data_IF_974735650780
#
_entry.id   IF_974735650780
#
_cell.length_a   1.000
_cell.length_b   1.000
_cell.length_c   1.000
_cell.angle_alpha   90.00
_cell.angle_beta   90.00
_cell.angle_gamma   90.00
#
_symmetry.space_group_name_H-M   'P 1'
#
loop_
_entity.id
_entity.type
_entity.pdbx_description
1 polymer ?
#
# COMPACT_ATOMS: atom_id res chain seq x y z
N UNK A 1 55.47 -40.44 41.38
CA UNK A 1 55.53 -38.61 40.45
C UNK A 1 53.85 -38.77 40.02
N UNK A 2 52.54 -38.69 40.87
CA UNK A 2 51.33 -37.97 40.58
C UNK A 2 51.16 -36.46 39.72
N UNK A 3 50.78 -36.42 38.07
CA UNK A 3 50.91 -35.28 37.72
C UNK A 3 48.95 -35.33 37.67
N UNK A 4 48.82 -34.21 38.45
CA UNK A 4 47.36 -33.83 38.42
C UNK A 4 46.81 -32.73 37.31
N UNK A 5 46.64 -33.07 35.82
CA UNK A 5 45.93 -32.14 35.08
C UNK A 5 44.64 -31.73 35.44
N UNK A 6 44.73 -30.11 35.64
CA UNK A 6 43.93 -29.24 35.36
C UNK A 6 42.94 -28.96 34.34
N UNK A 7 41.52 -29.90 34.55
CA UNK A 7 40.52 -29.01 32.98
C UNK A 7 40.29 -27.97 33.25
N UNK A 8 40.43 -26.56 32.60
CA UNK A 8 39.72 -25.09 32.49
C UNK A 8 38.50 -25.51 31.76
N UNK A 9 37.46 -25.50 32.46
CA UNK A 9 36.07 -25.05 31.86
C UNK A 9 35.87 -23.68 31.54
N UNK A 10 35.73 -23.68 30.32
CA UNK A 10 35.40 -22.25 29.45
C UNK A 10 33.72 -22.34 29.67
N UNK A 11 33.40 -21.66 30.57
CA UNK A 11 31.73 -20.81 30.42
C UNK A 11 31.42 -20.27 29.39
N UNK A 12 30.71 -20.03 28.57
CA UNK A 12 30.71 -19.68 27.25
C UNK A 12 29.63 -18.94 27.68
N UNK A 13 29.40 -17.51 27.80
CA UNK A 13 28.40 -16.89 28.27
C UNK A 13 27.81 -16.68 26.71
N UNK A 14 26.03 -17.02 26.60
CA UNK A 14 25.47 -16.85 25.44
C UNK A 14 24.95 -15.40 25.87
N UNK A 15 25.41 -14.56 24.80
CA UNK A 15 24.37 -13.36 25.34
C UNK A 15 23.75 -13.16 24.52
N UNK A 16 22.23 -13.48 25.06
CA UNK A 16 20.81 -13.46 24.52
C UNK A 16 20.40 -11.87 23.91
N UNK A 17 20.32 -12.05 22.93
CA UNK A 17 20.14 -10.70 21.98
C UNK A 17 18.97 -10.18 22.91
N UNK A 18 18.60 -9.11 23.22
CA UNK A 18 17.46 -8.04 24.19
C UNK A 18 16.74 -7.69 22.62
N UNK A 19 15.34 -8.31 22.89
CA UNK A 19 14.71 -8.22 21.39
C UNK A 19 14.36 -6.74 21.74
N UNK A 20 14.53 -5.81 20.70
CA UNK A 20 14.40 -4.55 20.58
C UNK A 20 13.29 -3.97 20.96
N UNK A 21 12.79 -3.31 22.11
CA UNK A 21 11.78 -2.68 22.32
C UNK A 21 10.94 -2.11 21.20
N UNK A 22 9.41 -2.52 21.28
CA UNK A 22 8.59 -2.12 20.57
C UNK A 22 8.62 -0.49 20.07
N UNK A 23 8.79 0.01 18.78
CA UNK A 23 8.90 1.30 18.28
C UNK A 23 7.72 1.68 18.72
N UNK A 24 7.67 3.18 18.96
CA UNK A 24 6.95 3.76 19.57
C UNK A 24 6.35 5.29 18.49
N UNK A 25 5.53 5.28 18.44
CA UNK A 25 5.38 6.68 17.00
C UNK A 25 3.93 7.24 17.45
N UNK A 26 4.26 8.33 17.47
CA UNK A 26 2.86 8.99 16.70
C UNK A 26 1.95 8.99 16.03
N UNK A 27 0.59 9.54 16.67
CA UNK A 27 -0.61 9.37 15.36
C UNK A 27 -0.17 9.97 14.06
N UNK A 28 0.53 10.51 13.67
CA UNK A 28 1.00 11.36 12.55
C UNK A 28 2.32 10.40 12.14
N UNK A 29 2.70 9.30 12.50
CA UNK A 29 4.04 8.60 12.53
C UNK A 29 4.97 9.52 12.69
N UNK A 30 5.02 10.07 13.96
CA UNK A 30 6.18 11.15 14.27
C UNK A 30 7.13 10.20 14.80
N UNK A 31 8.37 10.56 14.85
CA UNK A 31 9.58 9.56 15.16
C UNK A 31 9.85 8.68 14.13
N UNK A 32 9.09 8.09 13.09
CA UNK A 32 9.60 6.94 11.82
C UNK A 32 10.69 8.20 10.62
N UNK A 33 11.35 7.89 10.19
CA UNK A 33 12.35 8.49 9.34
C UNK A 33 12.10 8.06 7.93
N UNK A 34 11.16 8.94 7.12
CA UNK A 34 11.43 8.84 5.95
C UNK A 34 12.58 8.59 4.89
N UNK A 35 11.96 8.09 3.77
CA UNK A 35 13.31 7.82 2.64
C UNK A 35 14.20 9.33 2.13
N UNK A 36 12.96 9.71 2.03
CA UNK A 36 12.72 11.44 1.10
C UNK A 36 12.17 11.90 2.06
N UNK A 37 12.73 13.80 1.98
CA UNK A 37 12.05 14.85 2.31
C UNK A 37 10.68 14.68 2.33
N UNK A 38 9.70 14.93 3.12
CA UNK A 38 8.78 15.11 3.56
C UNK A 38 8.03 16.42 3.83
N UNK A 39 7.26 17.05 2.82
CA UNK A 39 6.37 18.34 2.13
C UNK A 39 5.07 18.14 2.78
N UNK A 40 4.68 18.86 3.35
CA UNK A 40 2.81 19.06 4.17
C UNK A 40 1.82 19.93 2.63
N UNK A 41 0.59 19.26 2.22
CA UNK A 41 -0.07 20.37 1.62
C UNK A 41 -1.01 20.33 2.48
N UNK A 42 -1.61 21.64 3.01
CA UNK A 42 -2.39 21.86 3.74
C UNK A 42 -3.61 22.28 2.82
N UNK A 43 -5.07 21.85 3.42
CA UNK A 43 -6.28 22.43 2.55
C UNK A 43 -7.28 21.92 3.72
N UNK A 44 -8.44 22.80 3.26
CA UNK A 44 -9.85 22.49 4.04
C UNK A 44 -10.47 21.14 3.46
N UNK A 45 -11.05 20.46 4.18
CA UNK A 45 -11.69 18.96 3.53
C UNK A 45 -13.29 18.89 4.66
N UNK A 46 -14.28 18.79 4.52
CA UNK A 46 -15.41 18.75 5.16
C UNK A 46 -15.22 19.73 6.56
N UNK A 47 -15.14 20.99 6.27
CA UNK A 47 -14.99 21.12 7.44
C UNK A 47 -13.81 22.10 8.36
N UNK A 48 -12.75 20.97 8.18
CA UNK A 48 -11.84 20.83 8.94
C UNK A 48 -10.71 21.31 8.16
N UNK A 49 -9.63 21.53 8.32
CA UNK A 49 -7.89 21.67 8.25
C UNK A 49 -7.25 20.56 8.09
N UNK A 50 -7.09 19.89 7.20
CA UNK A 50 -6.49 18.65 6.84
C UNK A 50 -4.84 18.90 7.12
N UNK A 51 -3.86 17.70 6.36
CA UNK A 51 -2.70 18.19 6.25
C UNK A 51 -2.22 16.94 5.37
N UNK A 52 -2.07 16.80 4.30
CA UNK A 52 -1.78 15.37 3.61
C UNK A 52 0.05 15.12 3.48
N UNK A 53 1.04 14.65 3.90
CA UNK A 53 2.23 14.28 3.81
C UNK A 53 2.58 13.54 2.52
N UNK A 54 3.51 14.37 1.83
CA UNK A 54 4.01 13.60 0.65
C UNK A 54 5.32 13.80 0.41
N UNK A 55 6.28 13.04 -0.46
CA UNK A 55 7.77 13.00 -0.96
C UNK A 55 7.21 13.47 -2.64
N UNK A 56 8.09 14.41 -2.99
CA UNK A 56 8.09 15.12 -4.16
C UNK A 56 9.62 15.20 -4.66
N UNK A 57 10.21 13.82 -5.93
CA UNK A 57 11.54 13.70 -6.22
C UNK A 57 11.37 13.96 -7.57
N UNK A 58 12.61 14.81 -7.77
CA UNK A 58 12.65 15.43 -9.28
C UNK A 58 14.20 14.27 -9.90
N UNK A 59 13.98 13.37 -11.10
CA UNK A 59 15.59 13.19 -11.41
C UNK A 59 16.58 14.07 -11.74
N UNK A 60 17.69 13.42 -11.66
CA UNK A 60 18.79 14.42 -11.59
C UNK A 60 19.00 14.60 -13.52
N UNK A 61 18.42 13.78 -14.16
CA UNK A 61 18.04 13.51 -15.58
C UNK A 61 16.89 13.49 -16.02
N UNK A 62 15.79 14.23 -16.10
CA UNK A 62 14.37 14.30 -16.82
C UNK A 62 14.04 14.01 -17.93
N UNK A 63 13.02 12.80 -17.72
CA UNK A 63 12.45 12.65 -19.07
C UNK A 63 11.26 13.13 -19.18
N UNK A 64 10.93 14.10 -18.62
CA UNK A 64 9.35 15.25 -18.31
C UNK A 64 8.26 14.29 -18.24
N UNK A 65 8.36 13.16 -17.50
CA UNK A 65 7.26 12.41 -16.78
C UNK A 65 6.79 12.26 -15.79
N UNK A 66 5.92 12.05 -14.86
CA UNK A 66 5.89 12.06 -13.15
C UNK A 66 4.55 10.81 -13.13
N UNK A 67 5.61 10.35 -12.37
CA UNK A 67 4.49 8.90 -11.23
C UNK A 67 4.15 9.26 -10.22
N UNK A 68 2.84 9.74 -9.79
CA UNK A 68 2.51 8.94 -8.74
C UNK A 68 2.36 7.70 -8.11
N UNK A 69 2.40 7.72 -6.55
CA UNK A 69 2.38 6.27 -5.90
C UNK A 69 1.54 6.72 -5.21
N UNK A 70 0.42 5.65 -4.65
CA UNK A 70 -0.68 5.51 -3.93
C UNK A 70 -0.44 4.47 -2.81
N UNK A 71 -0.25 4.57 -1.97
CA UNK A 71 0.17 3.35 -0.98
C UNK A 71 -1.36 2.06 -0.75
N UNK A 72 -1.26 1.03 -0.36
CA UNK A 72 -1.83 0.39 0.43
C UNK A 72 -2.38 0.76 1.69
N UNK A 73 -3.11 -0.29 2.36
CA UNK A 73 -3.74 0.16 3.34
C UNK A 73 -3.26 -0.33 4.36
N UNK A 74 -2.16 -1.58 4.65
CA UNK A 74 -0.94 -1.34 5.90
C UNK A 74 0.53 -0.96 5.22
N UNK A 75 0.12 0.08 4.28
CA UNK A 75 1.89 0.41 3.92
C UNK A 75 1.59 2.16 3.99
N UNK A 76 2.79 3.19 3.85
CA UNK A 76 2.66 4.00 3.11
C UNK A 76 3.49 4.90 2.05
N UNK A 77 4.03 6.03 2.00
CA UNK A 77 4.51 6.39 0.88
C UNK A 77 6.32 6.34 1.36
N UNK A 78 6.70 5.78 2.23
CA UNK A 78 8.18 5.20 2.61
C UNK A 78 8.00 3.87 2.03
N UNK A 79 6.98 2.93 1.76
CA UNK A 79 7.41 1.79 1.43
C UNK A 79 8.10 1.66 0.13
N UNK A 80 7.42 3.02 -0.29
CA UNK A 80 7.56 3.08 -2.06
C UNK A 80 9.58 3.48 -2.46
N UNK A 81 10.17 3.45 -1.29
CA UNK A 81 11.31 3.65 -1.36
C UNK A 81 12.22 3.12 -2.46
N UNK A 82 12.19 2.14 -2.70
CA UNK A 82 13.07 1.21 -4.01
C UNK A 82 12.27 1.72 -4.78
N UNK A 83 11.15 1.45 -5.61
CA UNK A 83 9.92 1.98 -6.13
C UNK A 83 10.67 3.98 -6.85
N UNK A 84 10.89 4.35 -5.62
CA UNK A 84 11.19 5.87 -6.01
C UNK A 84 12.09 5.77 -6.65
N UNK A 85 13.68 5.31 -6.42
CA UNK A 85 14.86 5.22 -6.55
C UNK A 85 15.07 4.56 -7.89
N UNK A 86 14.21 3.83 -8.09
CA UNK A 86 13.71 2.96 -9.86
C UNK A 86 13.48 3.83 -10.67
N UNK A 87 12.13 4.56 -10.57
CA UNK A 87 11.68 5.40 -11.24
C UNK A 87 12.25 6.70 -11.37
N UNK A 88 13.11 7.56 -10.25
CA UNK A 88 14.01 8.49 -10.22
C UNK A 88 15.25 8.45 -11.56
N UNK A 89 16.02 7.20 -11.43
CA UNK A 89 16.95 6.44 -12.10
C UNK A 89 16.64 6.16 -13.74
N UNK A 90 15.49 6.31 -13.91
CA UNK A 90 14.87 6.16 -15.19
C UNK A 90 14.59 7.81 -15.35
N UNK A 91 14.44 8.70 -14.72
CA UNK A 91 14.24 10.42 -15.71
C UNK A 91 12.87 10.54 -15.10
N UNK A 92 11.98 9.96 -14.56
CA UNK A 92 10.76 10.08 -13.69
C UNK A 92 11.08 11.48 -12.48
N UNK A 93 9.87 11.95 -12.61
CA UNK A 93 9.77 12.88 -11.26
C UNK A 93 8.66 11.87 -10.47
N UNK A 94 8.57 11.75 -8.92
CA UNK A 94 8.12 11.06 -8.56
C UNK A 94 6.96 11.83 -7.20
N UNK A 95 5.92 11.66 -7.30
CA UNK A 95 5.31 12.34 -5.80
C UNK A 95 4.94 10.61 -5.27
N UNK A 96 5.06 10.56 -3.90
CA UNK A 96 4.76 9.22 -3.31
C UNK A 96 3.86 10.47 -1.93
N UNK A 97 2.84 9.95 -1.72
CA UNK A 97 1.87 10.85 -0.54
C UNK A 97 1.43 9.70 0.34
N UNK A 98 1.20 10.29 1.50
CA UNK A 98 0.16 9.65 2.69
C UNK A 98 -1.19 9.73 2.44
N UNK A 99 -2.07 9.25 2.18
CA UNK A 99 -3.57 9.23 1.87
C UNK A 99 -3.94 9.98 3.87
N UNK A 100 -5.17 10.74 3.73
CA UNK A 100 -5.67 11.24 4.82
C UNK A 100 -5.90 10.21 5.55
N UNK A 101 -5.89 10.08 6.94
CA UNK A 101 -6.20 8.53 7.46
C UNK A 101 -4.86 7.87 7.93
N UNK A 102 -4.06 8.41 7.08
CA UNK A 102 -2.59 7.17 7.27
C UNK A 102 -1.69 7.86 7.61
N UNK A 103 -0.49 7.15 8.39
CA UNK A 103 1.24 7.57 8.12
C UNK A 103 1.24 8.68 8.64
N UNK A 104 2.16 9.40 7.77
CA UNK A 104 1.95 10.99 8.22
C UNK A 104 1.16 11.84 7.84
N UNK A 105 -0.07 11.75 7.36
CA UNK A 105 -0.96 12.61 7.26
C UNK A 105 -1.83 12.43 8.38
N UNK A 106 -2.95 13.83 8.60
CA UNK A 106 -4.22 14.08 9.57
C UNK A 106 -4.94 12.82 9.29
N UNK A 107 -4.94 12.37 10.68
CA UNK A 107 -6.23 11.61 10.92
C UNK A 107 -7.75 12.20 11.58
N UNK A 108 -8.23 12.49 11.09
CA UNK A 108 -9.38 13.27 11.05
C UNK A 108 -10.54 12.32 12.23
N UNK A 109 -11.32 13.37 13.45
CA UNK A 109 -12.19 12.57 14.24
C UNK A 109 -13.54 12.06 13.56
N UNK A 110 -13.75 13.28 12.63
CA UNK A 110 -14.80 13.50 12.03
C UNK A 110 -14.41 13.47 10.48
N UNK A 111 -14.19 12.51 9.54
CA UNK A 111 -14.60 11.93 8.67
C UNK A 111 -14.99 11.09 7.45
N UNK A 112 -15.84 11.45 7.04
CA UNK A 112 -16.64 10.89 5.98
C UNK A 112 -15.52 10.20 4.62
N UNK A 113 -14.70 8.95 4.92
CA UNK A 113 -14.25 8.71 3.37
C UNK A 113 -14.63 7.68 2.38
N UNK A 114 -14.31 8.36 1.66
CA UNK A 114 -14.46 7.54 0.61
C UNK A 114 -13.39 7.75 -0.79
N UNK A 115 -13.73 7.03 -1.99
CA UNK A 115 -12.12 6.95 -2.58
C UNK A 115 -12.38 8.03 -3.64
N UNK A 116 -13.99 8.42 -3.77
CA UNK A 116 -13.96 9.86 -4.54
C UNK A 116 -13.38 11.02 -3.51
N UNK A 117 -13.46 11.20 -2.16
CA UNK A 117 -13.01 12.38 -1.88
C UNK A 117 -11.23 12.15 -1.64
N UNK A 118 -10.56 10.91 -1.77
CA UNK A 118 -9.59 10.82 -1.65
C UNK A 118 -8.87 11.16 -2.78
N UNK A 119 -9.27 10.91 -4.14
CA UNK A 119 -8.67 11.38 -5.29
C UNK A 119 -8.89 13.01 -5.48
N UNK A 120 -10.31 13.37 -4.48
CA UNK A 120 -10.02 14.47 -5.21
C UNK A 120 -8.90 15.14 -4.06
N UNK A 121 -8.82 14.83 -3.16
CA UNK A 121 -7.36 15.22 -2.54
C UNK A 121 -6.02 14.91 -3.32
N UNK A 122 -6.13 14.00 -3.66
CA UNK A 122 -5.13 13.64 -4.38
C UNK A 122 -4.97 14.59 -5.72
N UNK A 123 -6.05 14.83 -6.54
CA UNK A 123 -6.26 15.86 -7.60
C UNK A 123 -5.60 17.48 -6.96
N UNK A 124 -6.13 17.93 -6.00
CA UNK A 124 -5.78 18.99 -5.56
C UNK A 124 -4.15 18.90 -4.71
N UNK A 125 -4.02 18.11 -4.67
CA UNK A 125 -2.34 17.91 -3.97
C UNK A 125 -1.94 18.29 -5.57
N UNK A 126 -1.72 17.46 -6.57
CA UNK A 126 -1.25 17.61 -7.72
C UNK A 126 -1.33 18.44 -8.42
N UNK A 127 -2.34 19.38 -8.05
CA UNK A 127 -2.64 20.40 -9.00
C UNK A 127 -1.87 21.94 -8.36
N UNK A 128 -1.61 21.68 -6.92
CA UNK A 128 -0.61 22.64 -6.32
C UNK A 128 0.84 22.82 -6.32
N UNK A 129 1.05 21.42 -6.96
CA UNK A 129 2.64 20.80 -7.71
C UNK A 129 2.81 21.26 -8.96
N UNK A 130 1.37 22.06 -9.74
CA UNK A 130 1.83 22.05 -10.95
C UNK A 130 1.86 20.69 -12.02
N UNK A 131 0.86 20.05 -11.09
CA UNK A 131 0.72 18.50 -12.37
C UNK A 131 -0.65 18.40 -12.85
N UNK A 132 0.04 18.89 -14.23
CA UNK A 132 -1.89 18.54 -14.83
C UNK A 132 -2.27 16.98 -15.36
N UNK A 133 -1.08 16.41 -15.59
CA UNK A 133 -0.87 14.91 -16.07
C UNK A 133 0.09 13.82 -15.43
N UNK A 134 -0.16 12.78 -15.07
CA UNK A 134 0.67 12.18 -14.14
C UNK A 134 0.46 10.39 -14.84
N UNK A 135 1.43 9.50 -14.71
CA UNK A 135 0.60 8.06 -14.16
C UNK A 135 0.81 8.21 -12.96
N UNK A 136 -0.54 7.45 -12.55
CA UNK A 136 -0.71 6.90 -11.42
C UNK A 136 -0.79 5.69 -10.97
N UNK A 137 0.10 5.45 -10.48
CA UNK A 137 0.43 3.90 -9.83
C UNK A 137 -0.15 3.45 -8.41
N UNK A 138 -0.89 2.54 -8.38
CA UNK A 138 -1.82 2.24 -6.87
C UNK A 138 -1.47 0.56 -6.64
N UNK A 139 -0.78 0.48 -5.13
CA UNK A 139 -0.81 -0.74 -4.58
C UNK A 139 -1.95 -1.04 -3.89
N UNK A 140 -2.42 -1.86 -4.41
CA UNK A 140 -3.53 -2.74 -3.40
C UNK A 140 -4.86 -1.65 -3.13
N UNK A 141 -5.24 -1.00 -1.94
CA UNK A 141 -6.07 -0.13 -1.67
C UNK A 141 -5.94 1.23 -2.72
N UNK A 142 -4.64 1.60 -2.60
CA UNK A 142 -3.86 2.44 -3.70
C UNK A 142 -4.50 2.15 -5.33
N UNK A 143 -4.53 0.47 -5.45
CA UNK A 143 -4.88 0.67 -6.41
C UNK A 143 -6.83 0.92 -6.88
N UNK A 144 -7.68 0.74 -5.37
CA UNK A 144 -9.33 1.27 -6.00
C UNK A 144 -8.77 2.55 -6.15
N UNK A 145 -7.87 3.30 -5.29
CA UNK A 145 -7.86 4.72 -5.22
C UNK A 145 -7.56 5.07 -6.76
N UNK A 146 -6.15 4.53 -7.60
CA UNK A 146 -6.14 4.87 -8.55
C UNK A 146 -7.10 4.61 -10.01
N UNK A 147 -7.88 3.40 -9.46
CA UNK A 147 -8.49 3.79 -10.45
C UNK A 147 -9.84 4.25 -10.35
N UNK A 148 -10.06 4.54 -9.34
CA UNK A 148 -11.32 6.01 -8.63
C UNK A 148 -10.93 7.25 -9.56
N UNK A 149 -9.29 7.35 -9.37
CA UNK A 149 -8.98 8.99 -9.76
C UNK A 149 -9.28 8.79 -11.36
N UNK A 150 -8.65 7.78 -11.79
CA UNK A 150 -8.78 7.41 -13.85
C UNK A 150 -9.91 7.51 -14.02
N UNK A 151 -10.75 7.20 -13.24
CA UNK A 151 -12.29 7.72 -13.62
C UNK A 151 -13.12 8.97 -13.62
N UNK A 152 -12.79 9.93 -12.12
CA UNK A 152 -12.75 10.87 -11.96
C UNK A 152 -12.00 11.99 -12.89
N UNK A 153 -10.78 11.51 -13.22
CA UNK A 153 -9.60 12.44 -13.82
C UNK A 153 -9.22 11.96 -15.47
N UNK A 154 -10.15 11.42 -16.18
CA UNK A 154 -9.21 10.79 -17.24
C UNK A 154 -7.99 11.61 -18.24
N UNK A 155 -8.19 12.98 -17.93
CA UNK A 155 -7.65 13.71 -18.63
C UNK A 155 -6.13 13.87 -18.42
N UNK A 156 -6.16 13.83 -17.04
CA UNK A 156 -4.98 14.00 -15.84
C UNK A 156 -4.19 12.76 -16.21
N UNK A 157 -4.62 11.78 -16.33
CA UNK A 157 -3.80 9.84 -16.44
C UNK A 157 -3.31 9.98 -17.78
N UNK A 158 -2.01 9.65 -17.49
CA UNK A 158 -0.98 9.64 -18.55
C UNK A 158 -1.16 7.95 -18.66
N UNK A 159 -1.02 7.36 -17.92
CA UNK A 159 -0.94 5.78 -17.74
C UNK A 159 -1.28 5.50 -16.17
N UNK A 160 -2.19 4.42 -16.40
CA UNK A 160 -2.54 3.53 -14.79
C UNK A 160 -1.90 2.61 -14.46
N UNK A 161 -1.38 2.42 -13.17
CA UNK A 161 -0.59 1.31 -13.03
C UNK A 161 -1.18 0.54 -11.79
N UNK A 162 -1.59 -0.41 -12.03
CA UNK A 162 -2.22 -1.54 -10.85
C UNK A 162 -1.11 -2.30 -10.36
N UNK A 163 -1.01 -2.34 -9.03
CA UNK A 163 -0.25 -2.94 -8.24
C UNK A 163 -0.77 -4.36 -7.69
N UNK A 164 -0.96 -5.59 -7.53
CA UNK A 164 -1.83 -6.05 -6.68
C UNK A 164 -3.35 -5.54 -6.38
N UNK A 165 -4.36 -4.86 -7.09
CA UNK A 165 -5.18 -3.66 -6.78
C UNK A 165 -6.61 -4.36 -6.12
N UNK A 166 -6.59 -4.07 -4.71
CA UNK A 166 -8.13 -4.42 -4.50
C UNK A 166 -9.28 -4.05 -5.69
N UNK A 167 -10.22 -4.40 -5.29
CA UNK A 167 -11.79 -3.97 -6.35
C UNK A 167 -11.65 -4.83 -7.29
N UNK A 168 -10.87 -5.55 -7.56
CA UNK A 168 -10.91 -6.42 -8.64
C UNK A 168 -12.27 -7.62 -8.52
N UNK A 169 -12.73 -8.04 -7.08
CA UNK A 169 -13.86 -8.36 -6.69
C UNK A 169 -14.80 -7.59 -5.90
N UNK A 170 -16.08 -7.78 -6.21
CA UNK A 170 -17.31 -7.35 -4.38
C UNK A 170 -17.08 -8.47 -3.65
N UNK A 171 -16.80 -8.37 -2.41
CA UNK A 171 -16.77 -8.95 -1.42
C UNK A 171 -18.57 -9.80 -0.31
N UNK A 172 -18.77 -7.72 -0.82
CA UNK A 172 -20.50 -8.13 -0.97
C UNK A 172 -21.12 -8.74 -1.58
N UNK A 173 -21.14 -8.85 -2.94
CA UNK A 173 -21.52 -9.74 -3.59
C UNK A 173 -21.43 -11.22 -3.67
N UNK A 174 -19.97 -11.01 -3.27
CA UNK A 174 -19.21 -12.81 -2.90
C UNK A 174 -19.82 -13.22 -1.70
N UNK A 175 -20.53 -12.70 -0.79
CA UNK A 175 -21.13 -13.05 0.63
C UNK A 175 -20.37 -12.85 1.71
N UNK A 176 -19.55 -12.15 1.50
CA UNK A 176 -18.50 -11.26 2.95
C UNK A 176 -19.74 -10.91 3.57
N UNK A 177 -19.53 -11.52 4.76
CA UNK A 177 -20.62 -10.68 5.87
C UNK A 177 -20.15 -9.20 6.09
N UNK A 178 -20.87 -8.09 6.34
CA UNK A 178 -20.49 -6.97 6.60
C UNK A 178 -20.12 -6.94 8.55
N UNK A 179 -18.89 -6.08 8.51
CA UNK A 179 -18.83 -5.49 9.96
C UNK A 179 -18.93 -4.42 9.89
N UNK A 180 -20.28 -3.64 11.11
CA UNK A 180 -19.34 -2.58 11.59
C UNK A 180 -18.39 -1.57 11.95
N UNK A 181 -18.63 -0.51 11.51
CA UNK A 181 -17.31 0.53 12.05
C UNK A 181 -17.11 0.39 13.45
N UNK A 182 -17.90 -0.12 14.35
CA UNK A 182 -17.50 -0.62 15.33
C UNK A 182 -17.21 -1.18 15.75
N UNK A 183 -17.35 -2.55 15.33
CA UNK A 183 -16.73 -3.69 15.05
C UNK A 183 -15.51 -3.85 14.86
N UNK A 184 -14.98 -3.66 13.58
CA UNK A 184 -14.51 -3.02 12.99
C UNK A 184 -12.80 -1.48 13.73
N UNK A 185 -13.14 -1.20 14.69
CA UNK A 185 -12.58 0.01 15.72
C UNK A 185 -12.07 -1.18 17.05
N UNK A 186 -13.06 -2.00 17.31
CA UNK A 186 -12.60 -2.80 18.38
C UNK A 186 -11.59 -3.94 17.93
N UNK A 187 -11.87 -4.59 16.85
CA UNK A 187 -10.67 -5.57 16.06
C UNK A 187 -9.02 -4.55 16.43
N UNK A 188 -9.35 -3.56 15.76
CA UNK A 188 -8.21 -2.60 15.57
C UNK A 188 -7.48 -2.27 16.40
N UNK A 189 -8.35 -1.73 17.85
CA UNK A 189 -7.44 -1.49 19.20
C UNK A 189 -6.50 -2.78 19.53
N UNK A 190 -6.82 -3.47 19.11
CA UNK A 190 -6.00 -4.89 19.47
C UNK A 190 -4.98 -5.16 18.24
N UNK A 191 -4.72 -4.65 17.64
CA UNK A 191 -3.23 -4.41 16.41
C UNK A 191 -1.96 -4.24 17.30
N UNK A 192 -0.84 -5.26 16.92
CA UNK A 192 0.40 -5.42 17.37
C UNK A 192 0.97 -5.71 16.25
N UNK A 193 2.39 -5.63 16.60
CA UNK A 193 3.43 -6.16 15.32
C UNK A 193 3.29 -7.22 14.94
N UNK A 194 3.11 -8.47 16.30
CA UNK A 194 2.57 -10.03 16.05
C UNK A 194 1.60 -10.16 15.27
N UNK A 195 0.60 -9.17 15.53
CA UNK A 195 -0.72 -9.42 14.69
C UNK A 195 -0.74 -8.72 12.81
N UNK A 196 0.21 -7.56 13.08
CA UNK A 196 0.29 -7.50 11.37
C UNK A 196 1.17 -8.40 10.97
N UNK A 197 2.60 -8.73 11.76
CA UNK A 197 3.16 -9.70 10.34
C UNK A 197 2.39 -10.73 10.59
N UNK A 198 1.84 -11.22 11.49
CA UNK A 198 0.99 -12.87 11.11
C UNK A 198 0.37 -12.85 10.06
N UNK A 199 -0.19 -11.42 9.76
CA UNK A 199 -1.11 -11.03 9.03
C UNK A 199 -0.93 -10.91 7.47
N UNK A 200 0.62 -10.07 7.33
CA UNK A 200 1.65 -9.87 6.27
C UNK A 200 2.03 -11.16 5.79
N UNK A 201 2.79 -12.35 6.91
CA UNK A 201 3.22 -13.66 6.43
C UNK A 201 2.50 -14.60 5.94
N UNK A 202 1.35 -14.16 6.27
CA UNK A 202 0.20 -15.10 5.59
C UNK A 202 -0.45 -14.70 3.68
N UNK A 203 -0.35 -13.23 4.31
CA UNK A 203 -1.63 -12.84 2.69
C UNK A 203 -0.66 -12.10 1.86
N UNK A 204 0.40 -11.47 2.63
CA UNK A 204 1.45 -10.51 1.59
C UNK A 204 2.16 -11.46 0.85
N UNK A 205 2.88 -12.09 1.72
CA UNK A 205 4.63 -13.08 1.36
C UNK A 205 4.33 -14.70 1.31
N UNK A 206 3.15 -15.26 1.49
CA UNK A 206 2.39 -16.42 0.95
C UNK A 206 3.20 -17.75 1.49
N UNK A 207 3.63 -17.29 3.40
CA UNK A 207 4.50 -17.96 4.20
C UNK A 207 5.39 -17.79 4.28
N UNK A 208 6.14 -16.94 3.37
CA UNK A 208 7.58 -16.95 3.10
C UNK A 208 8.27 -15.01 4.07
N UNK A 209 9.12 -15.29 4.78
CA UNK A 209 9.10 -14.07 6.03
C UNK A 209 10.61 -13.64 5.56
N UNK A 210 11.11 -12.32 5.18
CA UNK A 210 12.03 -11.53 5.30
C UNK A 210 12.41 -10.60 6.36
N UNK A 211 13.81 -10.59 6.90
CA UNK A 211 13.74 -9.67 7.99
C UNK A 211 13.70 -8.23 7.82
N UNK A 212 13.97 -7.91 6.61
CA UNK A 212 13.95 -6.42 6.29
C UNK A 212 12.34 -6.01 6.17
N UNK A 213 11.42 -7.08 6.30
CA UNK A 213 9.84 -6.66 6.22
C UNK A 213 9.47 -6.23 7.40
N UNK A 214 10.94 -6.34 8.53
CA UNK A 214 9.94 -6.14 9.99
C UNK A 214 9.63 -4.44 10.05
N UNK A 215 10.87 -3.79 9.34
CA UNK A 215 10.49 -2.21 9.43
C UNK A 215 9.14 -1.80 8.90
N UNK A 216 8.51 -2.67 8.22
CA UNK A 216 7.30 -1.79 8.14
C UNK A 216 6.35 -2.35 8.64
N UNK A 217 6.64 -3.78 9.26
CA UNK A 217 5.43 -3.59 10.57
C UNK A 217 5.92 -2.81 11.83
N UNK A 218 6.98 -2.71 12.03
CA UNK A 218 7.38 -1.89 13.07
C UNK A 218 6.54 -0.17 12.78
N UNK A 219 6.95 0.41 11.65
CA UNK A 219 6.21 1.50 11.17
C UNK A 219 4.89 1.74 11.15
N UNK A 220 4.20 0.52 11.03
CA UNK A 220 2.60 0.63 11.39
C UNK A 220 2.16 0.32 12.94
N UNK A 221 3.12 -0.25 13.28
CA UNK A 221 2.62 -0.87 14.56
C UNK A 221 3.28 0.02 16.10
N UNK A 222 4.15 0.78 15.51
CA UNK A 222 4.68 1.80 16.42
C UNK A 222 3.54 3.13 16.63
N UNK A 223 2.39 2.85 15.47
CA UNK A 223 1.19 4.36 15.69
C UNK A 223 0.32 3.91 16.80
N UNK A 224 0.09 2.38 16.97
CA UNK A 224 -0.69 1.30 18.16
C UNK A 224 -0.14 1.63 18.88
N UNK A 225 1.15 1.69 19.58
CA UNK A 225 2.13 1.46 20.44
C UNK A 225 1.68 2.71 21.42
N UNK A 226 1.87 4.04 20.69
CA UNK A 226 1.27 5.17 21.34
C UNK A 226 0.61 5.73 21.76
N UNK A 227 0.31 7.15 22.25
CA UNK A 227 -1.28 7.91 22.74
C UNK A 227 -1.65 7.82 21.31
N UNK A 228 -1.82 7.81 20.30
CA UNK A 228 -2.81 8.27 19.11
C UNK A 228 -3.56 6.88 19.26
N UNK A 229 -2.92 5.98 19.18
CA UNK A 229 -3.46 4.46 19.31
C UNK A 229 -5.40 4.35 18.75
N UNK A 230 -6.10 4.98 19.67
CA UNK A 230 -7.24 5.18 19.40
C UNK A 230 -8.11 6.00 18.21
N UNK A 231 -7.15 6.82 17.83
CA UNK A 231 -7.31 7.59 16.66
C UNK A 231 -6.72 7.34 15.34
N UNK A 232 -5.54 5.98 15.50
CA UNK A 232 -5.19 5.67 14.20
C UNK A 232 -6.00 4.03 14.57
N UNK A 233 -7.00 3.36 15.30
CA UNK A 233 -7.69 2.66 15.08
C UNK A 233 -8.95 2.93 14.00
N UNK A 234 -9.46 4.07 14.82
CA UNK A 234 -10.65 4.53 14.45
C UNK A 234 -10.51 4.71 12.72
N UNK A 235 -9.47 5.91 12.44
CA UNK A 235 -9.60 5.80 10.85
C UNK A 235 -9.28 4.92 9.73
N UNK A 236 -8.58 3.57 10.87
CA UNK A 236 -8.56 2.30 9.97
C UNK A 236 -9.96 1.48 9.77
N UNK A 237 -10.75 1.41 10.99
CA UNK A 237 -11.85 1.10 10.71
C UNK A 237 -12.87 1.74 9.41
N UNK A 238 -13.17 2.90 9.35
CA UNK A 238 -13.62 4.15 8.61
C UNK A 238 -13.26 3.97 7.04
N UNK A 239 -11.29 3.75 7.17
CA UNK A 239 -10.97 3.28 5.68
C UNK A 239 -10.92 1.13 5.30
N UNK A 240 -11.59 1.33 6.36
CA UNK A 240 -11.71 -0.57 5.70
C UNK A 240 -13.53 -0.60 5.72
N UNK A 241 -14.48 0.19 6.38
CA UNK A 241 -15.73 0.36 5.77
C UNK A 241 -15.63 1.07 4.40
N UNK A 242 -14.41 1.78 3.86
CA UNK A 242 -15.00 2.37 2.78
C UNK A 242 -14.40 1.09 1.78
N UNK A 243 -13.59 0.48 2.30
CA UNK A 243 -12.79 -0.42 0.96
C UNK A 243 -14.03 -1.38 1.20
N UNK A 244 -15.06 -1.98 1.93
CA UNK A 244 -15.97 -3.08 1.47
C UNK A 244 -17.12 -2.18 1.20
N UNK A 245 -17.43 -1.05 1.08
CA UNK A 245 -18.83 -0.74 0.57
C UNK A 245 -18.93 0.16 -0.60
N UNK A 246 -17.34 0.30 -0.92
CA UNK A 246 -17.29 1.57 -2.56
C UNK A 246 -16.23 0.26 -3.22
N UNK A 247 -16.80 -1.02 -3.92
CA UNK A 247 -16.41 -1.56 -4.73
C UNK A 247 -16.60 -0.46 -6.63
N UNK A 248 -15.22 -0.75 -6.84
CA UNK A 248 -15.10 -0.31 -8.03
C UNK A 248 -14.81 -1.16 -9.04
N UNK A 249 -15.38 -2.42 -9.34
CA UNK A 249 -15.42 -3.41 -10.14
C UNK A 249 -16.45 -3.17 -11.36
N UNK A 250 -17.14 -2.83 -11.07
CA UNK A 250 -18.85 -2.49 -11.57
C UNK A 250 -18.15 -1.37 -12.87
N UNK A 251 -17.21 -0.55 -12.60
CA UNK A 251 -17.04 0.47 -13.58
C UNK A 251 -15.54 0.10 -14.38
N UNK A 252 -14.78 -0.39 -14.59
CA UNK A 252 -13.63 -1.26 -14.78
C UNK A 252 -13.85 -0.81 -16.64
N UNK A 253 -14.23 -1.30 -16.78
CA UNK A 253 -14.87 -1.33 -18.60
C UNK A 253 -14.70 0.35 -19.25
N UNK A 254 -15.40 1.19 -18.43
CA UNK A 254 -15.02 2.66 -18.19
C UNK A 254 -14.09 3.25 -18.33
N UNK A 255 -12.39 2.86 -17.73
CA UNK A 255 -11.45 3.24 -17.63
C UNK A 255 -10.79 3.31 -18.79
N UNK A 256 -10.04 4.47 -19.28
CA UNK A 256 -10.07 5.28 -20.55
C UNK A 256 -8.42 5.62 -20.69
N UNK A 257 -7.80 5.27 -19.35
CA UNK A 257 -6.36 5.17 -19.27
C UNK A 257 -5.73 3.48 -20.06
N UNK A 258 -4.56 4.03 -21.02
CA UNK A 258 -3.69 3.03 -20.97
C UNK A 258 -3.13 2.07 -19.46
N UNK A 259 -3.44 1.31 -19.33
CA UNK A 259 -3.91 -0.03 -18.22
C UNK A 259 -2.40 -0.78 -18.08
N UNK A 260 -1.59 -0.78 -16.94
CA UNK A 260 -0.73 -1.54 -16.55
C UNK A 260 -1.06 -2.62 -15.19
N UNK A 261 -1.52 -3.81 -15.74
CA UNK A 261 -2.21 -4.57 -14.42
C UNK A 261 -0.64 -5.32 -13.85
N UNK A 262 0.08 -5.35 -12.94
CA UNK A 262 0.89 -5.82 -12.74
C UNK A 262 0.70 -7.17 -11.21
N UNK A 263 0.32 -8.31 -11.34
CA UNK A 263 0.14 -9.11 -10.19
C UNK A 263 0.48 -10.37 -9.90
N UNK A 264 0.56 -10.42 -8.57
CA UNK A 264 1.13 -12.02 -7.65
C UNK A 264 0.63 -12.95 -7.62
N UNK A 265 1.60 -14.15 -8.46
CA UNK A 265 0.30 -15.22 -8.65
C UNK A 265 0.67 -16.09 -7.44
N UNK A 266 1.19 -15.87 -6.63
CA UNK A 266 0.61 -16.14 -4.78
C UNK A 266 -0.24 -15.29 -4.08
N UNK A 267 -0.59 -14.00 -4.41
CA UNK A 267 -1.67 -13.27 -3.48
C UNK A 267 -2.85 -13.91 -3.52
N UNK A 268 -3.34 -13.63 -2.21
CA UNK A 268 -4.85 -14.46 -1.87
C UNK A 268 -5.68 -13.22 -0.94
N UNK A 269 -5.08 -12.20 -1.35
CA UNK A 269 -5.49 -10.62 -0.10
C UNK A 269 -6.85 -10.89 -0.62
N UNK A 270 -7.99 -10.78 0.65
CA UNK A 270 -9.56 -10.73 0.50
C UNK A 270 -10.13 -10.20 1.85
N UNK A 271 -10.33 -8.75 1.97
CA UNK A 271 -10.60 -8.29 3.08
C UNK A 271 -11.99 -8.40 3.90
N UNK A 272 -12.02 -9.33 4.28
CA UNK A 272 -12.91 -9.95 5.45
C UNK A 272 -13.33 -11.63 5.03
N UNK A 273 -12.30 -11.87 4.27
CA UNK A 273 -12.48 -13.35 3.73
C UNK A 273 -12.41 -14.63 5.55
N UNK A 274 -11.93 -14.17 6.42
CA UNK A 274 -11.97 -14.61 7.72
C UNK A 274 -13.64 -14.60 8.43
N UNK A 275 -14.17 -13.33 7.61
CA UNK A 275 -15.82 -13.76 8.48
C UNK A 275 -16.52 -14.55 7.54
N UNK A 276 -16.39 -14.73 6.07
CA UNK A 276 -17.55 -15.43 5.31
C UNK A 276 -17.13 -17.13 5.22
N UNK A 277 -18.27 -17.98 5.36
CA UNK A 277 -18.19 -19.24 5.07
C UNK A 277 -16.89 -19.88 4.35
N UNK A 278 -16.42 -20.76 5.05
CA UNK A 278 -15.33 -21.70 4.51
C UNK A 278 -15.51 -22.15 3.08
N UNK A 279 -16.70 -22.48 2.39
CA UNK A 279 -16.46 -22.38 1.24
C UNK A 279 -16.13 -20.71 -0.04
N UNK A 280 -16.68 -19.91 0.59
CA UNK A 280 -16.62 -18.60 0.16
C UNK A 280 -15.25 -18.08 0.43
N UNK A 281 -14.65 -18.46 1.29
CA UNK A 281 -13.42 -17.90 1.59
C UNK A 281 -12.47 -18.48 1.04
N UNK A 282 -12.61 -19.92 0.79
CA UNK A 282 -11.77 -20.30 -0.27
C UNK A 282 -11.54 -20.17 -1.70
N UNK A 283 -12.32 -19.48 -2.27
CA UNK A 283 -12.39 -19.01 -3.64
C UNK A 283 -12.19 -17.39 -3.82
N UNK A 284 -12.15 -16.71 -2.77
CA UNK A 284 -11.67 -15.44 -3.16
C UNK A 284 -10.33 -14.93 -2.91
N UNK A 285 -10.08 -13.77 -3.75
CA UNK A 285 -8.78 -13.53 -3.70
C UNK A 285 -7.77 -14.38 -4.81
N UNK A 286 -8.44 -14.90 -5.47
CA UNK A 286 -7.67 -15.42 -6.59
C UNK A 286 -7.29 -14.79 -7.73
N UNK A 287 -6.00 -14.17 -7.28
CA UNK A 287 -5.29 -12.85 -7.99
C UNK A 287 -5.09 -13.26 -9.39
N UNK A 288 -4.50 -14.49 -10.08
CA UNK A 288 -3.96 -14.65 -11.04
C UNK A 288 -5.42 -14.09 -12.26
N UNK A 289 -6.73 -14.88 -11.47
CA UNK A 289 -8.25 -15.01 -12.57
C UNK A 289 -8.40 -13.78 -12.32
N UNK A 290 -8.35 -13.41 -11.07
CA UNK A 290 -8.86 -11.46 -11.00
C UNK A 290 -7.98 -10.87 -11.85
N UNK A 291 -6.80 -10.69 -11.90
CA UNK A 291 -6.30 -9.76 -12.97
C UNK A 291 -5.87 -10.42 -14.64
N UNK A 292 -6.52 -11.61 -14.94
CA UNK A 292 -6.74 -11.72 -16.01
C UNK A 292 -7.96 -11.38 -16.61
N UNK A 293 -9.28 -11.38 -15.60
CA UNK A 293 -10.82 -10.88 -15.93
C UNK A 293 -10.51 -9.44 -16.06
N UNK A 294 -9.73 -8.45 -15.09
CA UNK A 294 -9.70 -7.24 -15.06
C UNK A 294 -9.17 -6.71 -16.59
N UNK A 295 -8.01 -7.69 -16.96
CA UNK A 295 -7.21 -7.12 -18.00
C UNK A 295 -7.80 -7.43 -19.22
N UNK A 296 -8.83 -8.50 -19.24
CA UNK A 296 -10.02 -8.57 -20.17
C UNK A 296 -11.48 -7.44 -20.28
N UNK A 297 -11.32 -6.78 -19.12
CA UNK A 297 -12.69 -6.02 -18.77
C UNK A 297 -12.15 -4.53 -18.90
N UNK A 298 -10.83 -4.26 -19.09
CA UNK A 298 -10.67 -2.78 -19.14
C UNK A 298 -9.95 -2.87 -21.01
N UNK A 299 -10.31 -1.35 -21.32
CA UNK A 299 -10.39 -1.50 -23.01
C UNK A 299 -8.56 -1.43 -23.03
N UNK A 300 -7.98 -0.89 -22.64
CA UNK A 300 -6.47 -0.79 -22.92
C UNK A 300 -5.87 -1.59 -22.12
N UNK A 301 -6.02 -2.78 -21.73
CA UNK A 301 -4.54 -3.33 -20.53
C UNK A 301 -4.12 -4.21 -20.95
N UNK A 302 -2.64 -4.16 -20.27
CA UNK A 302 -1.86 -5.25 -20.30
C UNK A 302 -1.37 -5.64 -18.89
N UNK A 303 -1.58 -7.24 -19.35
CA UNK A 303 -1.32 -8.05 -17.86
C UNK A 303 0.23 -8.51 -17.47
N UNK A 304 1.07 -8.03 -16.76
CA UNK A 304 2.51 -8.87 -16.16
C UNK A 304 1.95 -9.68 -14.88
N UNK A 305 2.22 -10.69 -15.29
CA UNK A 305 1.87 -11.94 -14.11
C UNK A 305 3.52 -12.38 -13.35
N UNK A 306 3.18 -12.03 -12.20
CA UNK A 306 4.62 -13.43 -10.93
C UNK A 306 4.50 -14.28 -10.49
N UNK A 307 4.52 -14.81 -11.20
CA UNK A 307 3.91 -16.51 -10.75
C UNK A 307 4.31 -16.83 -9.36
N UNK A 308 5.35 -16.51 -8.49
CA UNK A 308 6.09 -16.62 -7.11
C UNK A 308 5.96 -15.97 -6.43
N UNK A 309 5.42 -14.94 -6.98
CA UNK A 309 5.34 -13.08 -5.53
C UNK A 309 3.76 -13.18 -5.18
N UNK A 310 3.47 -12.84 -3.99
CA UNK A 310 2.34 -12.39 -3.40
C UNK A 310 1.90 -11.39 -3.30
N UNK A 311 0.99 -10.10 -2.39
CA UNK A 311 0.61 -9.19 -2.41
C UNK A 311 1.41 -7.89 -2.84
N UNK A 312 2.83 -8.21 -2.48
CA UNK A 312 3.95 -7.11 -2.71
C UNK A 312 4.72 -7.35 -3.69
N UNK A 313 4.76 -7.47 -4.56
CA UNK A 313 5.94 -7.86 -5.70
C UNK A 313 7.18 -6.48 -5.68
N UNK A 314 6.74 -5.54 -5.75
CA UNK A 314 7.59 -4.34 -5.43
C UNK A 314 8.54 -4.31 -4.33
N UNK A 315 8.09 -5.15 -3.16
CA UNK A 315 8.69 -5.22 -1.67
C UNK A 315 9.18 -6.73 -1.93
N UNK A 316 8.58 -7.78 -2.19
CA UNK A 316 9.38 -8.91 -2.30
C UNK A 316 10.06 -9.30 -3.27
N UNK A 317 10.27 -8.45 -4.58
CA UNK A 317 11.73 -8.59 -5.23
C UNK A 317 11.53 -7.56 -6.37
N UNK A 318 12.51 -6.74 -5.57
CA UNK A 318 11.96 -5.34 -6.50
C UNK A 318 12.91 -5.15 -7.63
N UNK A 319 13.91 -5.90 -7.74
CA UNK A 319 14.45 -5.97 -9.31
C UNK A 319 13.76 -6.15 -10.45
N UNK A 320 13.23 -7.34 -9.91
CA UNK A 320 12.42 -8.42 -11.15
C UNK A 320 10.99 -7.22 -11.54
N UNK A 321 10.28 -6.50 -10.16
CA UNK A 321 9.41 -5.50 -10.71
C UNK A 321 9.84 -4.63 -11.24
N UNK A 322 10.94 -3.85 -10.53
CA UNK A 322 10.80 -2.13 -11.17
C UNK A 322 11.01 -2.83 -13.08
N UNK A 323 11.80 -3.99 -13.31
CA UNK A 323 12.28 -4.05 -14.83
C UNK A 323 11.02 -4.02 -15.69
N UNK A 324 9.91 -4.76 -14.86
CA UNK A 324 8.76 -4.89 -15.81
C UNK A 324 7.93 -3.48 -15.78
N UNK A 325 8.40 -2.71 -14.77
CA UNK A 325 7.92 -1.92 -14.26
C UNK A 325 8.33 -0.82 -15.26
N UNK A 326 9.57 -0.56 -15.55
CA UNK A 326 10.32 0.39 -16.55
C UNK A 326 9.82 -0.52 -17.95
N UNK A 327 9.89 -1.41 -17.91
CA UNK A 327 9.52 -1.70 -19.58
C UNK A 327 7.79 -1.31 -20.20
N UNK A 328 6.68 -1.81 -19.02
CA UNK A 328 5.69 -0.88 -19.18
C UNK A 328 5.20 0.50 -19.40
N UNK A 329 6.03 1.03 -18.56
CA UNK A 329 6.12 2.36 -18.60
C UNK A 329 6.67 2.78 -20.43
N UNK A 330 8.01 2.50 -20.47
CA UNK A 330 8.39 2.98 -21.83
C UNK A 330 7.18 2.62 -22.89
N UNK A 331 6.72 1.08 -23.23
CA UNK A 331 6.03 0.99 -23.91
C UNK A 331 4.53 2.07 -24.40
N UNK A 332 4.41 3.07 -23.08
CA UNK A 332 2.99 3.83 -23.11
C UNK A 332 3.36 5.20 -23.88
N UNK A 333 5.07 5.36 -23.89
CA UNK A 333 5.70 6.30 -24.44
C UNK A 333 5.65 6.02 -25.66
N UNK A 334 5.31 5.27 -26.77
CA UNK A 334 5.74 5.17 -28.16
C UNK A 334 5.01 5.65 -28.40
N UNK A 335 4.70 6.89 -30.10
CA UNK A 335 3.67 6.97 -30.55
C UNK A 335 3.39 5.89 -31.32
N UNK A 336 2.14 5.86 -31.61
CA UNK A 336 1.08 5.09 -32.45
C UNK A 336 1.59 5.25 -33.59
#
# INVERSE_FOLDING_TARGET
MHRLSSAIFATACAAGAAAAEPAVYGPELEGFDYPFTVQRFNFPSQGQSLSMAFMDIAPDTPNGRTVVLLHGKNFCAATWEATIKALTGAGYRVVALDQIGFCKSTKPERYQYSFQQLAHNTHALLASRGIARATIMGHSMGGMLAMRYSLMYPDAVEQLVLVDPLGLEDWKAEGVPYATVATTYQAQLKTSFDSIKADQLKSYYHGQWKPEYDRWVAMLSGMYAGAGKERVAWNQALTSDMIYTQPVIYELGLIKSKTLLMIGGKDRTAPGANRAPAEIAARLGNYPELGRRAARTIPDATLVEFPELGHSPQVEAPEAFHRALLEGLSAAGAPK
#
